data_IF_385031854116
#
_entry.id   IF_385031854116
#
_cell.length_a   1.000
_cell.length_b   1.000
_cell.length_c   1.000
_cell.angle_alpha   90.00
_cell.angle_beta   90.00
_cell.angle_gamma   90.00
#
_symmetry.space_group_name_H-M   'P 1'
#
loop_
_entity.id
_entity.type
_entity.pdbx_description
1 polymer ?
#
# COMPACT_ATOMS: atom_id res chain seq x y z
N UNK A 1 -35.08 12.37 -43.91
CA UNK A 1 -34.78 11.94 -42.75
C UNK A 1 -34.29 12.91 -41.83
N UNK A 2 -35.20 12.82 -40.63
CA UNK A 2 -34.74 14.22 -39.84
C UNK A 2 -33.66 14.07 -38.60
N UNK A 3 -32.87 14.31 -38.35
CA UNK A 3 -32.24 13.77 -37.07
C UNK A 3 -32.35 14.67 -36.08
N UNK A 4 -33.14 14.84 -35.71
CA UNK A 4 -33.62 15.58 -33.59
C UNK A 4 -32.35 15.85 -32.96
N UNK A 5 -32.52 16.85 -32.35
CA UNK A 5 -31.12 17.53 -31.54
C UNK A 5 -31.49 16.38 -30.12
N UNK A 6 -29.60 16.26 -30.00
CA UNK A 6 -29.62 15.64 -28.64
C UNK A 6 -29.69 15.97 -27.23
N UNK A 7 -30.74 16.30 -26.23
CA UNK A 7 -30.41 16.97 -25.84
C UNK A 7 -29.81 16.11 -24.24
N UNK A 8 -28.53 17.16 -24.01
CA UNK A 8 -27.27 17.12 -22.96
C UNK A 8 -28.51 17.11 -21.69
N UNK A 9 -28.11 16.35 -20.81
CA UNK A 9 -28.01 16.57 -19.19
C UNK A 9 -27.00 16.79 -18.77
N UNK A 10 -26.84 18.12 -18.00
CA UNK A 10 -25.94 18.44 -17.71
C UNK A 10 -26.19 18.32 -15.50
N UNK A 11 -25.49 17.22 -15.53
CA UNK A 11 -24.79 16.86 -13.94
C UNK A 11 -23.44 17.69 -13.65
N UNK A 12 -23.95 18.62 -12.86
CA UNK A 12 -22.90 19.22 -12.73
C UNK A 12 -22.21 18.51 -11.27
N UNK A 13 -20.72 18.36 -11.07
CA UNK A 13 -20.62 17.78 -10.34
C UNK A 13 -20.39 18.89 -8.65
N UNK A 14 -20.87 18.04 -7.99
CA UNK A 14 -20.83 18.71 -6.14
C UNK A 14 -19.56 18.45 -5.70
N UNK A 15 -19.65 19.65 -5.23
CA UNK A 15 -17.89 20.11 -4.70
C UNK A 15 -17.72 19.21 -3.63
N UNK A 16 -16.48 18.77 -3.20
CA UNK A 16 -16.31 17.88 -2.28
C UNK A 16 -16.57 18.71 -0.46
N UNK A 17 -17.49 18.13 -0.11
CA UNK A 17 -17.84 18.50 1.17
C UNK A 17 -16.53 18.44 2.30
N UNK A 18 -15.73 19.71 2.69
CA UNK A 18 -14.76 19.32 3.32
C UNK A 18 -14.96 19.11 4.63
N UNK A 19 -14.32 18.01 5.09
CA UNK A 19 -14.75 17.14 6.37
C UNK A 19 -13.97 17.65 7.32
N UNK A 20 -14.39 18.01 8.81
CA UNK A 20 -13.11 18.35 9.60
C UNK A 20 -12.36 17.19 10.11
N UNK A 21 -10.93 17.71 10.48
CA UNK A 21 -10.26 16.34 10.63
C UNK A 21 -10.58 15.89 12.15
N UNK A 22 -11.05 14.56 11.88
CA UNK A 22 -11.27 13.60 12.71
C UNK A 22 -9.63 13.58 13.75
N UNK A 23 -10.04 13.44 15.26
CA UNK A 23 -8.97 13.04 15.83
C UNK A 23 -7.96 12.19 15.47
N UNK A 24 -6.63 12.30 14.35
CA UNK A 24 -5.56 11.55 14.29
C UNK A 24 -5.39 10.41 15.92
N UNK A 25 -4.78 9.34 15.02
CA UNK A 25 -3.83 8.83 16.16
C UNK A 25 -2.28 9.59 16.42
N UNK A 26 -1.79 9.57 17.36
CA UNK A 26 -1.25 10.68 17.58
C UNK A 26 0.12 10.29 17.23
N UNK A 27 0.53 11.31 16.11
CA UNK A 27 1.29 10.76 15.05
C UNK A 27 2.99 10.64 16.25
N UNK A 28 3.90 9.52 16.05
CA UNK A 28 5.11 9.86 17.01
C UNK A 28 6.06 10.74 16.28
N UNK A 29 6.31 11.68 17.25
CA UNK A 29 6.70 12.94 16.65
C UNK A 29 8.60 12.79 16.42
N UNK A 30 8.68 11.59 16.12
CA UNK A 30 10.16 11.20 16.41
C UNK A 30 10.77 10.71 15.25
N UNK A 31 11.94 11.15 14.84
CA UNK A 31 12.84 10.19 14.25
C UNK A 31 13.06 8.32 15.19
N UNK A 32 12.63 7.42 13.92
CA UNK A 32 13.08 6.05 14.44
C UNK A 32 14.34 5.66 13.51
N UNK A 33 14.55 4.68 14.87
CA UNK A 33 16.55 4.48 13.78
C UNK A 33 16.02 3.03 13.08
N UNK A 34 16.65 2.82 12.04
CA UNK A 34 16.35 1.91 10.85
C UNK A 34 18.06 0.98 11.46
N UNK A 35 18.12 -0.27 11.18
CA UNK A 35 19.97 -0.87 10.83
C UNK A 35 19.50 -0.40 9.26
N UNK A 36 20.60 -0.66 8.68
CA UNK A 36 21.05 -0.65 7.31
C UNK A 36 22.25 -1.55 6.94
N UNK A 37 21.89 -1.86 5.65
CA UNK A 37 23.25 -2.69 4.25
C UNK A 37 23.31 -2.11 3.01
N UNK A 38 24.10 -2.05 2.89
CA UNK A 38 24.68 -1.72 1.46
C UNK A 38 25.04 -3.43 0.52
N UNK A 39 23.99 -4.22 -0.27
CA UNK A 39 24.04 -4.84 -1.09
C UNK A 39 25.15 -4.51 -2.74
N UNK A 40 26.00 -4.61 -2.74
CA UNK A 40 26.64 -4.56 -4.19
C UNK A 40 27.90 -5.37 -4.84
N UNK A 41 28.03 -5.13 -6.31
CA UNK A 41 29.11 -6.33 -6.82
C UNK A 41 30.63 -5.30 -6.39
N UNK A 42 31.54 -6.08 -5.93
CA UNK A 42 33.05 -5.67 -5.46
C UNK A 42 34.01 -6.38 -5.94
N UNK A 43 35.23 -5.96 -6.08
CA UNK A 43 36.25 -7.07 -6.17
C UNK A 43 36.91 -6.96 -4.78
N UNK A 44 37.50 -8.16 -4.25
CA UNK A 44 37.91 -8.36 -2.92
C UNK A 44 39.04 -9.40 -3.54
N UNK A 45 39.68 -9.67 -2.26
CA UNK A 45 41.27 -10.50 -2.72
C UNK A 45 40.38 -12.11 -2.54
N UNK A 46 39.17 -12.53 -2.05
CA UNK A 46 38.83 -13.28 -2.28
C UNK A 46 37.75 -13.61 -3.64
N UNK A 47 37.33 -12.96 -4.45
CA UNK A 47 36.73 -13.14 -5.61
C UNK A 47 35.80 -11.63 -6.22
N UNK A 48 34.81 -11.35 -7.00
CA UNK A 48 33.96 -10.64 -7.92
C UNK A 48 32.47 -11.18 -7.53
N UNK A 49 32.46 -10.88 -7.19
CA UNK A 49 30.76 -10.72 -6.64
C UNK A 49 29.67 -10.23 -5.76
N UNK A 50 28.47 -9.66 -5.69
CA UNK A 50 27.75 -9.68 -5.52
C UNK A 50 27.57 -10.07 -4.21
N UNK A 51 27.59 -9.26 -2.53
CA UNK A 51 27.46 -9.47 -1.45
C UNK A 51 27.06 -8.00 -0.62
N UNK A 52 26.46 -8.31 0.80
CA UNK A 52 26.91 -6.98 1.46
C UNK A 52 28.40 -6.60 1.71
N UNK A 53 28.33 -5.37 1.88
CA UNK A 53 29.87 -4.79 1.79
C UNK A 53 29.77 -4.03 3.02
N UNK A 54 28.59 -3.68 3.27
CA UNK A 54 28.68 -2.70 5.03
C UNK A 54 27.03 -2.58 4.94
N UNK A 55 27.56 -3.22 6.63
CA UNK A 55 26.23 -2.70 7.64
C UNK A 55 26.09 -2.20 8.54
N UNK A 56 25.62 -2.28 9.55
CA UNK A 56 24.97 -1.37 10.69
C UNK A 56 25.31 -2.68 11.95
N UNK A 57 25.54 -2.53 12.96
CA UNK A 57 26.08 -3.20 13.66
C UNK A 57 24.51 -4.65 14.76
N UNK A 58 23.66 -3.68 14.07
CA UNK A 58 22.11 -4.53 14.67
C UNK A 58 21.45 -5.56 13.19
N UNK A 59 22.38 -5.55 12.45
CA UNK A 59 22.34 -7.38 11.47
C UNK A 59 22.27 -8.35 12.00
N UNK A 60 21.29 -8.77 12.43
CA UNK A 60 21.84 -10.25 12.51
C UNK A 60 22.77 -11.17 11.05
N UNK A 61 23.33 -12.25 11.58
CA UNK A 61 23.93 -12.83 10.24
C UNK A 61 22.62 -13.31 9.42
N UNK A 62 21.48 -14.37 9.88
CA UNK A 62 20.13 -14.67 8.84
C UNK A 62 19.67 -13.48 8.60
N UNK A 63 19.30 -12.44 8.76
CA UNK A 63 18.82 -11.44 8.13
C UNK A 63 19.91 -10.96 7.10
N UNK A 64 21.10 -11.08 7.21
CA UNK A 64 22.03 -10.58 6.32
C UNK A 64 22.00 -11.36 4.85
N UNK A 65 21.80 -12.84 5.40
CA UNK A 65 21.25 -14.23 4.36
C UNK A 65 20.23 -13.62 3.67
N UNK A 66 19.31 -13.47 3.85
CA UNK A 66 17.69 -13.33 3.76
C UNK A 66 18.04 -12.26 2.75
N UNK A 67 18.74 -10.80 3.48
CA UNK A 67 18.58 -9.51 2.32
C UNK A 67 19.71 -10.22 1.35
N UNK A 68 20.98 -11.07 1.09
CA UNK A 68 21.61 -11.38 0.29
C UNK A 68 20.62 -11.68 -0.69
N UNK A 69 19.84 -12.92 -0.38
CA UNK A 69 18.82 -13.69 -1.59
C UNK A 69 17.76 -12.70 -2.23
N UNK A 70 17.35 -11.98 -1.52
CA UNK A 70 16.76 -10.59 -2.14
C UNK A 70 16.74 -9.79 -2.94
N UNK A 71 18.30 -9.19 -2.56
CA UNK A 71 18.66 -8.57 -3.39
C UNK A 71 19.01 -8.62 -4.91
N UNK A 72 18.71 -7.57 -5.75
CA UNK A 72 19.01 -7.93 -7.15
C UNK A 72 20.33 -7.94 -7.43
N UNK A 73 20.82 -8.84 -8.47
CA UNK A 73 22.33 -8.80 -9.06
C UNK A 73 22.31 -8.50 -10.45
N UNK A 74 23.14 -8.58 -11.12
CA UNK A 74 23.29 -7.97 -12.26
C UNK A 74 22.27 -8.32 -13.34
N UNK A 75 21.67 -7.00 -13.58
CA UNK A 75 20.56 -7.07 -15.17
C UNK A 75 19.66 -7.33 -14.54
N UNK A 76 19.03 -7.52 -13.39
CA UNK A 76 17.63 -7.89 -12.71
C UNK A 76 17.10 -6.56 -12.47
N UNK A 77 17.25 -5.12 -12.95
CA UNK A 77 16.52 -4.42 -13.00
C UNK A 77 15.63 -4.47 -14.30
N UNK A 78 14.22 -3.92 -14.45
CA UNK A 78 13.72 -3.91 -15.60
C UNK A 78 14.08 -3.37 -17.00
N UNK A 79 14.63 -1.44 -16.31
CA UNK A 79 15.07 -0.87 -17.19
C UNK A 79 16.70 -0.72 -17.51
N UNK A 80 17.10 -0.90 -18.61
CA UNK A 80 18.20 -0.30 -18.90
C UNK A 80 18.85 1.15 -18.59
N UNK A 81 17.80 2.08 -18.46
CA UNK A 81 18.24 3.39 -18.53
C UNK A 81 19.17 3.67 -17.12
N UNK A 82 19.78 4.26 -17.15
CA UNK A 82 20.94 5.12 -16.02
C UNK A 82 20.23 5.28 -14.74
N UNK A 83 19.08 5.73 -15.12
CA UNK A 83 18.06 6.31 -14.09
C UNK A 83 17.08 4.82 -13.36
N UNK A 84 17.47 4.13 -14.19
CA UNK A 84 16.56 2.85 -13.46
C UNK A 84 16.59 2.62 -11.74
N UNK A 85 15.60 1.86 -11.11
CA UNK A 85 15.67 2.16 -9.62
C UNK A 85 14.41 1.05 -9.87
N UNK A 86 14.81 0.85 -8.54
CA UNK A 86 13.75 -0.57 -8.14
C UNK A 86 13.75 -0.70 -6.77
N UNK A 87 12.56 -0.90 -6.04
CA UNK A 87 11.99 -0.90 -4.94
C UNK A 87 11.78 -2.58 -4.84
N UNK A 88 11.90 -3.09 -3.30
CA UNK A 88 11.47 -4.28 -2.71
C UNK A 88 11.29 -3.62 -1.11
N UNK A 89 10.31 -4.71 -0.86
CA UNK A 89 9.84 -4.73 0.52
C UNK A 89 9.44 -5.83 0.98
N UNK A 90 9.87 -6.68 2.41
CA UNK A 90 9.68 -8.37 2.58
C UNK A 90 10.30 -8.14 4.28
N UNK A 91 9.00 -8.97 5.07
CA UNK A 91 9.21 -9.25 6.39
C UNK A 91 10.65 -10.36 6.25
N UNK A 92 11.21 -10.03 7.50
CA UNK A 92 12.35 -10.96 7.73
C UNK A 92 11.98 -12.13 8.78
N UNK A 93 12.27 -13.36 8.65
CA UNK A 93 12.57 -14.37 10.12
C UNK A 93 12.29 -13.53 11.66
N UNK A 94 13.26 -12.83 11.95
CA UNK A 94 13.19 -11.90 12.91
C UNK A 94 12.02 -11.16 13.37
N UNK A 95 10.99 -11.02 12.36
CA UNK A 95 10.06 -10.26 12.52
C UNK A 95 10.32 -8.71 12.00
N UNK A 96 11.19 -8.39 11.71
CA UNK A 96 11.46 -7.05 11.22
C UNK A 96 10.93 -6.95 9.94
N UNK A 97 11.35 -5.56 9.57
CA UNK A 97 10.64 -5.64 8.03
C UNK A 97 11.75 -4.78 6.89
N UNK A 98 11.67 -5.31 6.18
CA UNK A 98 13.27 -5.00 5.30
C UNK A 98 12.31 -4.01 4.12
N UNK A 99 13.13 -2.66 3.78
CA UNK A 99 13.00 -1.95 2.10
C UNK A 99 14.23 -1.56 1.99
N UNK A 100 14.19 -2.10 0.35
CA UNK A 100 15.57 -2.17 0.17
C UNK A 100 15.05 -1.66 -1.54
N UNK A 101 15.69 -0.42 -1.59
CA UNK A 101 15.92 0.64 -2.65
C UNK A 101 16.93 0.30 -3.69
N UNK A 102 17.08 -0.28 -5.07
CA UNK A 102 18.05 -0.40 -5.84
C UNK A 102 18.13 0.16 -7.04
N UNK A 103 19.73 0.97 -7.50
CA UNK A 103 19.59 1.65 -8.30
C UNK A 103 21.31 0.94 -9.31
N UNK A 104 21.10 2.24 -10.31
CA UNK A 104 22.78 1.66 -11.36
C UNK A 104 23.70 2.39 -10.22
N UNK A 105 24.71 2.15 -10.32
CA UNK A 105 25.86 2.59 -9.30
C UNK A 105 27.59 2.69 -10.27
N UNK A 106 27.38 2.43 -11.45
CA UNK A 106 28.68 2.64 -12.41
C UNK A 106 28.77 0.89 -13.17
N UNK A 107 29.70 0.60 -13.41
CA UNK A 107 30.16 -0.45 -14.29
C UNK A 107 30.14 -1.24 -13.10
N UNK A 108 30.17 -3.11 -13.75
CA UNK A 108 30.40 -3.97 -12.61
C UNK A 108 31.74 -4.08 -12.83
N UNK A 109 32.31 -4.55 -11.79
CA UNK A 109 33.90 -5.02 -11.76
C UNK A 109 34.88 -6.62 -12.38
N UNK A 110 33.29 -7.22 -13.39
CA UNK A 110 33.31 -8.48 -13.85
C UNK A 110 33.96 -8.04 -14.99
N UNK A 111 34.65 -8.85 -15.53
CA UNK A 111 35.12 -9.24 -17.07
C UNK A 111 33.31 -9.49 -18.49
N UNK A 112 32.64 -9.89 -17.37
CA UNK A 112 31.44 -9.70 -18.33
C UNK A 112 30.83 -8.56 -19.01
N UNK A 113 31.28 -6.77 -18.14
CA UNK A 113 30.69 -5.89 -18.44
C UNK A 113 28.94 -5.79 -17.91
N UNK A 114 28.54 -4.78 -18.47
CA UNK A 114 26.71 -4.39 -17.51
C UNK A 114 27.33 -2.99 -16.64
N UNK A 115 26.13 -2.79 -15.90
CA UNK A 115 25.98 -1.98 -14.75
C UNK A 115 25.87 -3.05 -13.61
N UNK A 116 26.75 -1.59 -12.66
CA UNK A 116 26.61 -2.61 -11.12
C UNK A 116 25.28 -1.38 -10.70
N UNK A 117 24.94 -3.03 -10.01
CA UNK A 117 23.98 -2.66 -9.03
C UNK A 117 24.14 -2.53 -7.63
N UNK A 118 23.16 -1.13 -7.33
CA UNK A 118 23.44 -1.05 -6.06
C UNK A 118 22.29 -0.85 -5.55
N UNK A 119 22.10 -1.69 -4.00
CA UNK A 119 20.93 -1.87 -3.65
C UNK A 119 21.22 -1.21 -1.76
N UNK A 120 20.82 -0.50 -1.46
CA UNK A 120 20.51 0.16 -0.17
C UNK A 120 19.00 -0.19 0.54
N UNK A 121 19.86 -1.56 1.26
CA UNK A 121 18.47 -2.08 2.22
C UNK A 121 18.40 -1.21 3.99
N UNK A 122 17.15 -0.60 4.54
CA UNK A 122 16.69 -0.47 5.59
C UNK A 122 16.42 -1.27 6.44
N UNK A 123 16.57 -1.72 7.54
CA UNK A 123 15.78 -2.50 8.38
C UNK A 123 14.81 -2.22 9.85
N UNK A 124 13.70 -1.97 9.12
CA UNK A 124 13.05 -1.42 10.65
C UNK A 124 12.65 -2.18 11.83
N UNK A 125 12.32 -1.95 12.80
CA UNK A 125 11.93 -3.07 14.36
C UNK A 125 9.91 -3.18 13.98
N UNK A 126 9.46 -3.65 14.73
CA UNK A 126 7.88 -3.59 14.54
C UNK A 126 7.60 -2.45 15.07
N UNK A 127 7.89 -1.55 15.92
CA UNK A 127 7.41 -0.23 16.11
C UNK A 127 7.92 0.89 15.46
N UNK A 128 9.18 0.86 15.13
CA UNK A 128 9.99 1.70 13.64
C UNK A 128 8.72 1.03 12.64
N UNK A 129 8.18 0.59 12.83
CA UNK A 129 7.48 0.06 10.85
C UNK A 129 6.42 0.58 11.46
N UNK A 130 5.49 0.23 12.56
CA UNK A 130 4.32 0.68 12.94
C UNK A 130 4.44 2.65 12.93
N UNK A 131 5.26 3.42 13.34
CA UNK A 131 5.83 4.71 12.81
C UNK A 131 5.45 5.18 11.85
N UNK A 132 5.56 4.19 10.80
CA UNK A 132 5.23 4.61 9.25
C UNK A 132 4.00 3.98 8.55
N UNK A 133 2.93 3.60 9.55
CA UNK A 133 1.90 3.06 9.37
C UNK A 133 1.59 1.81 8.21
N UNK A 134 2.91 0.87 8.93
CA UNK A 134 3.56 -0.22 7.67
C UNK A 134 3.33 -0.31 6.75
N UNK A 135 3.92 1.18 6.09
CA UNK A 135 3.73 1.90 4.63
C UNK A 135 5.25 1.58 3.88
N UNK A 136 5.37 0.75 3.24
CA UNK A 136 6.68 0.37 2.80
C UNK A 136 7.27 1.91 2.20
N UNK A 137 6.30 2.21 1.24
CA UNK A 137 6.74 4.11 0.59
C UNK A 137 7.14 4.81 1.09
N UNK A 138 6.57 5.01 2.78
CA UNK A 138 7.04 5.82 3.33
C UNK A 138 8.17 5.56 4.02
N UNK A 139 8.59 4.41 4.08
CA UNK A 139 10.28 4.24 4.48
C UNK A 139 11.02 4.56 3.67
N UNK A 140 10.16 4.29 2.78
CA UNK A 140 11.65 4.01 1.14
C UNK A 140 11.83 5.63 1.27
N UNK A 141 10.56 6.92 1.12
CA UNK A 141 10.90 8.14 0.55
C UNK A 141 11.85 8.54 2.11
N UNK A 142 11.51 8.30 3.70
CA UNK A 142 12.69 8.51 4.30
C UNK A 142 13.61 8.09 4.23
N UNK A 143 14.49 7.17 4.06
CA UNK A 143 15.09 6.68 3.39
C UNK A 143 15.96 7.31 1.80
N UNK A 144 15.57 7.72 1.38
CA UNK A 144 15.86 8.70 -0.25
C UNK A 144 15.91 9.82 0.65
N UNK A 145 15.55 10.49 1.46
CA UNK A 145 15.76 12.01 2.51
C UNK A 145 16.70 11.54 3.33
N UNK A 146 16.97 10.71 4.05
CA UNK A 146 18.36 10.25 4.83
C UNK A 146 19.76 10.32 4.40
N UNK A 147 19.71 8.90 2.87
CA UNK A 147 20.73 8.50 1.97
C UNK A 147 20.58 9.07 0.28
N UNK A 148 20.46 10.31 0.17
CA UNK A 148 20.11 10.51 -1.17
C UNK A 148 20.65 10.02 -2.72
N UNK A 149 22.24 9.47 -2.05
CA UNK A 149 23.12 8.79 -3.04
C UNK A 149 23.26 7.53 -2.68
N UNK A 150 23.82 6.26 -3.72
CA UNK A 150 24.53 5.56 -3.85
C UNK A 150 26.04 5.62 -2.62
N UNK A 151 26.46 5.12 -1.91
CA UNK A 151 27.18 5.12 -1.42
C UNK A 151 28.60 3.89 -1.94
N UNK A 152 29.51 4.66 -2.61
CA UNK A 152 30.21 4.30 -3.91
C UNK A 152 31.46 3.57 -3.01
N UNK A 153 32.15 3.81 -1.90
CA UNK A 153 33.06 3.80 -0.96
C UNK A 153 32.42 3.58 0.34
N UNK A 154 31.60 2.59 0.48
CA UNK A 154 31.00 2.93 2.24
C UNK A 154 31.82 1.68 2.77
N UNK A 155 32.07 2.30 4.45
CA UNK A 155 32.50 1.74 5.48
C UNK A 155 32.53 0.25 5.78
N UNK A 156 33.04 -0.53 5.91
CA UNK A 156 32.44 -1.92 6.21
C UNK A 156 31.16 -2.00 7.40
N UNK A 157 31.76 -0.92 8.10
CA UNK A 157 30.41 -0.65 9.50
C UNK A 157 30.13 0.94 9.45
N UNK A 158 28.73 0.64 9.03
CA UNK A 158 27.65 1.97 8.76
C UNK A 158 26.76 1.95 10.66
N UNK A 159 26.16 3.15 10.43
CA UNK A 159 25.62 4.20 11.74
C UNK A 159 23.99 3.35 11.27
N UNK A 160 23.38 3.44 12.46
CA UNK A 160 21.84 3.43 12.32
C UNK A 160 21.61 4.63 11.27
N UNK A 161 20.62 4.18 10.33
CA UNK A 161 19.39 5.40 9.80
C UNK A 161 18.47 6.23 10.67
N UNK A 162 18.81 7.32 10.89
CA UNK A 162 17.50 7.97 11.97
C UNK A 162 16.60 8.34 10.55
N UNK A 163 15.29 8.03 10.43
CA UNK A 163 14.70 7.78 9.37
C UNK A 163 13.36 9.02 10.14
N UNK A 164 12.68 9.69 9.75
CA UNK A 164 11.16 10.23 9.94
C UNK A 164 9.81 10.09 8.76
N UNK A 165 8.72 9.56 9.73
CA UNK A 165 7.81 9.80 8.68
C UNK A 165 7.55 10.80 7.67
N UNK A 166 7.53 10.80 6.53
CA UNK A 166 7.32 12.53 5.34
C UNK A 166 5.61 12.52 6.30
N UNK A 167 5.36 13.90 6.56
CA UNK A 167 4.20 14.27 6.71
C UNK A 167 3.31 14.58 4.95
N UNK A 168 2.10 14.38 4.89
CA UNK A 168 1.22 14.27 3.78
C UNK A 168 1.59 13.44 2.75
N UNK A 169 2.20 12.56 3.20
CA UNK A 169 2.67 11.79 2.22
C UNK A 169 1.17 10.92 1.49
N UNK A 170 0.87 11.14 0.02
CA UNK A 170 -0.20 10.78 -0.64
C UNK A 170 0.15 9.88 -1.72
N UNK A 171 -0.54 9.15 -2.62
CA UNK A 171 -0.39 8.47 -3.86
C UNK A 171 -0.46 8.97 -4.88
N UNK A 172 0.11 8.99 -6.11
CA UNK A 172 -0.48 9.81 -7.24
C UNK A 172 -1.46 9.52 -7.75
N UNK A 173 -2.54 10.12 -8.07
CA UNK A 173 -3.96 10.29 -8.19
C UNK A 173 -3.92 9.68 -10.12
N UNK A 174 -3.53 9.58 -10.42
CA UNK A 174 -3.53 9.63 -12.21
C UNK A 174 -4.03 8.37 -12.37
N UNK A 175 -5.33 8.05 -13.34
CA UNK A 175 -5.86 7.25 -13.31
C UNK A 175 -7.02 7.15 -13.97
N UNK A 176 -7.69 6.00 -15.01
CA UNK A 176 -9.25 5.73 -16.07
C UNK A 176 -9.82 5.03 -14.01
N UNK A 177 -10.87 5.10 -14.36
CA UNK A 177 -11.99 4.03 -14.26
C UNK A 177 -11.44 2.36 -14.18
N UNK A 178 -11.45 2.23 -15.19
CA UNK A 178 -11.05 0.64 -15.95
C UNK A 178 -9.52 0.26 -14.50
N UNK A 179 -8.67 1.52 -14.26
CA UNK A 179 -7.29 1.38 -13.01
C UNK A 179 -8.15 0.67 -12.18
N UNK A 180 -8.94 1.26 -11.34
CA UNK A 180 -9.63 1.03 -10.12
C UNK A 180 -10.54 -0.35 -9.83
N UNK A 181 -11.05 -0.52 -11.24
CA UNK A 181 -11.30 -2.07 -11.04
C UNK A 181 -10.33 -3.13 -11.52
N UNK A 182 -9.45 -3.09 -12.10
CA UNK A 182 -8.57 -3.84 -11.73
C UNK A 182 -7.58 -3.42 -10.82
N UNK A 183 -7.60 -2.74 -9.68
CA UNK A 183 -6.64 -2.25 -8.59
C UNK A 183 -7.85 -3.17 -7.35
N UNK A 184 -8.87 -3.64 -7.68
CA UNK A 184 -9.86 -4.61 -6.78
C UNK A 184 -9.69 -5.62 -6.50
N UNK A 185 -10.10 -6.18 -8.19
CA UNK A 185 -9.28 -7.25 -8.46
C UNK A 185 -7.81 -7.76 -7.73
N UNK A 186 -6.64 -6.97 -8.04
CA UNK A 186 -5.50 -7.05 -7.24
C UNK A 186 -5.22 -7.09 -5.88
N UNK A 187 -5.83 -6.22 -5.43
CA UNK A 187 -6.35 -6.03 -3.88
C UNK A 187 -7.48 -7.65 -3.70
N UNK A 188 -7.95 -8.20 -3.90
CA UNK A 188 -8.81 -9.63 -3.83
C UNK A 188 -7.79 -10.67 -3.81
N UNK A 189 -6.78 -10.18 -4.68
CA UNK A 189 -5.93 -11.65 -4.52
C UNK A 189 -4.99 -10.93 -3.66
N UNK A 190 -4.47 -10.24 -3.08
CA UNK A 190 -3.82 -9.86 -1.62
C UNK A 190 -4.38 -10.23 -0.67
N UNK A 191 -5.70 -10.04 -0.85
CA UNK A 191 -6.53 -10.49 0.88
C UNK A 191 -6.72 -12.24 0.56
N UNK A 192 -6.70 -12.44 -0.31
CA UNK A 192 -6.48 -14.02 -0.75
C UNK A 192 -4.94 -14.81 -0.22
N UNK A 193 -3.90 -13.64 0.39
CA UNK A 193 -2.95 -14.60 -0.01
C UNK A 193 -1.88 -14.66 -1.41
N UNK A 194 -2.99 -14.44 -2.31
CA UNK A 194 -2.33 -15.78 -3.39
C UNK A 194 -1.20 -14.61 -4.32
N UNK A 195 0.53 -15.27 -4.48
CA UNK A 195 1.26 -15.06 -5.23
C UNK A 195 1.25 -14.33 -6.49
N UNK A 196 1.30 -12.98 -7.12
CA UNK A 196 0.65 -12.34 -8.54
C UNK A 196 2.03 -11.60 -8.81
N UNK A 197 1.79 -11.58 -10.26
CA UNK A 197 3.01 -10.96 -11.41
C UNK A 197 2.35 -10.38 -12.07
N UNK A 198 2.36 -9.05 -11.42
CA UNK A 198 1.64 -7.90 -12.63
C UNK A 198 2.25 -7.23 -13.72
N UNK A 199 1.66 -7.90 -15.17
CA UNK A 199 2.70 -6.94 -16.32
C UNK A 199 2.14 -6.27 -16.95
N UNK A 200 2.50 -5.24 -17.70
CA UNK A 200 2.03 -3.97 -18.67
C UNK A 200 1.55 -3.00 -18.00
N UNK A 201 1.70 -2.68 -16.46
CA UNK A 201 1.54 -1.53 -15.84
C UNK A 201 2.26 -0.01 -16.33
N UNK A 202 1.88 0.58 -16.13
CA UNK A 202 2.74 1.43 -16.47
C UNK A 202 3.24 2.68 -15.67
N UNK A 203 2.61 2.38 -14.30
CA UNK A 203 2.28 3.28 -12.86
C UNK A 203 2.44 2.42 -11.70
N UNK A 204 3.82 1.46 -11.69
CA UNK A 204 3.92 0.38 -10.93
C UNK A 204 4.18 1.29 -9.29
N UNK A 205 4.93 2.10 -9.35
CA UNK A 205 4.96 3.18 -7.74
C UNK A 205 3.37 3.25 -7.55
N UNK A 206 3.18 4.01 -8.37
CA UNK A 206 1.57 4.52 -8.08
C UNK A 206 0.51 3.43 -7.99
N UNK A 207 0.39 2.54 -8.24
CA UNK A 207 -0.32 1.16 -8.71
C UNK A 207 -0.36 0.56 -6.88
N UNK A 208 1.40 0.16 -6.54
CA UNK A 208 1.48 -0.24 -5.22
C UNK A 208 1.51 0.64 -4.39
N UNK A 209 1.35 1.65 -4.33
CA UNK A 209 1.00 2.73 -3.46
C UNK A 209 -0.84 2.91 -3.26
N UNK A 210 -0.92 2.80 -4.01
CA UNK A 210 -3.50 2.80 -3.94
C UNK A 210 -3.51 1.18 -3.23
N UNK A 211 -2.68 0.01 -3.75
CA UNK A 211 -3.27 -1.29 -3.03
C UNK A 211 -2.46 -0.87 -1.44
N UNK A 212 -1.55 -0.24 -1.45
CA UNK A 212 -0.92 -0.28 0.36
C UNK A 212 -2.12 0.45 0.92
N UNK A 213 -2.93 1.52 0.22
CA UNK A 213 -4.22 2.31 1.02
C UNK A 213 -5.04 1.36 0.95
N UNK A 214 -5.49 0.42 0.37
CA UNK A 214 -6.67 -0.55 0.87
C UNK A 214 -6.35 -1.77 1.11
N UNK A 215 -5.21 -2.18 1.85
CA UNK A 215 -4.51 -3.33 2.75
C UNK A 215 -4.29 -3.08 3.82
N UNK A 216 -4.88 -4.10 4.75
CA UNK A 216 -4.86 -4.02 6.49
C UNK A 216 -3.69 -3.66 6.71
N UNK A 217 -3.05 -2.90 7.72
CA UNK A 217 -2.19 -3.17 8.41
C UNK A 217 -1.50 -3.85 8.57
N UNK A 218 -2.08 -5.55 9.18
CA UNK A 218 -1.49 -6.68 9.41
C UNK A 218 -0.74 -7.58 8.25
N UNK A 219 -1.81 -7.29 6.48
CA UNK A 219 -1.25 -7.65 5.51
C UNK A 219 -0.11 -6.86 5.34
N UNK A 220 -0.15 -5.59 5.59
CA UNK A 220 0.86 -4.38 4.66
C UNK A 220 2.79 -5.23 5.56
N UNK A 221 2.20 -6.04 6.99
CA UNK A 221 3.63 -5.89 7.81
C UNK A 221 3.86 -7.48 7.45
N UNK A 222 3.22 -8.55 6.62
CA UNK A 222 3.53 -9.34 5.81
C UNK A 222 4.01 -9.55 4.83
N UNK A 223 3.36 -8.41 3.62
CA UNK A 223 3.44 -8.57 2.68
C UNK A 223 5.11 -8.31 1.95
N UNK A 224 5.65 -8.72 1.15
CA UNK A 224 6.68 -9.42 -0.09
C UNK A 224 6.40 -8.84 -1.31
N UNK A 225 7.74 -7.45 -1.92
CA UNK A 225 6.77 -6.92 -3.09
C UNK A 225 8.32 -6.62 -3.71
N UNK A 226 8.38 -6.84 -4.75
CA UNK A 226 8.93 -6.38 -5.56
C UNK A 226 8.17 -5.16 -7.01
N UNK A 227 9.32 -3.91 -7.38
CA UNK A 227 8.87 -2.86 -8.17
C UNK A 227 9.73 -2.87 -8.89
N UNK A 228 9.68 -2.65 -10.44
CA UNK A 228 11.13 -2.18 -11.33
C UNK A 228 11.80 -3.30 -11.16
N UNK A 229 11.74 -4.35 -10.50
CA UNK A 229 12.99 -5.98 -10.72
C UNK A 229 12.28 -6.98 -11.74
N UNK A 230 13.20 -7.92 -12.98
CA UNK A 230 12.46 -8.72 -13.13
C UNK A 230 12.46 -9.79 -12.18
N UNK A 231 11.15 -10.76 -12.66
CA UNK A 231 11.01 -11.34 -11.70
C UNK A 231 11.93 -12.50 -11.74
N UNK A 232 12.06 -13.36 -10.30
CA UNK A 232 12.72 -14.37 -9.98
C UNK A 232 12.19 -15.22 -9.01
N UNK A 233 11.64 -16.63 -8.94
CA UNK A 233 11.28 -17.37 -8.16
C UNK A 233 12.10 -17.76 -7.55
N UNK A 234 13.56 -17.33 -7.08
CA UNK A 234 13.91 -17.52 -5.98
C UNK A 234 13.64 -16.50 -4.92
N UNK A 235 13.13 -15.84 -5.32
CA UNK A 235 12.72 -14.68 -4.19
C UNK A 235 11.71 -14.65 -4.31
N UNK A 236 10.86 -15.48 -3.49
CA UNK A 236 9.34 -15.74 -3.00
C UNK A 236 8.96 -14.20 -2.42
N UNK A 237 8.13 -13.54 -3.54
CA UNK A 237 7.78 -12.16 -3.01
C UNK A 237 6.22 -12.78 -3.43
N UNK A 238 5.60 -12.31 -2.50
CA UNK A 238 3.62 -12.35 -3.06
C UNK A 238 3.38 -11.20 -4.28
N UNK A 239 4.11 -10.09 -4.44
CA UNK A 239 3.77 -9.33 -4.94
C UNK A 239 5.00 -8.76 -6.12
N UNK A 240 5.08 -8.97 -7.07
CA UNK A 240 6.07 -8.52 -8.17
C UNK A 240 4.78 -7.50 -9.49
N UNK A 241 5.75 -6.25 -9.41
CA UNK A 241 5.31 -5.17 -10.24
C UNK A 241 6.27 -5.31 -11.73
N UNK A 242 6.07 -6.25 -12.43
CA UNK A 242 6.98 -6.54 -13.84
C UNK A 242 6.98 -5.45 -15.07
N UNK A 243 7.85 -6.09 -15.78
CA UNK A 243 7.65 -5.36 -17.22
C UNK A 243 6.44 -5.76 -18.12
N UNK A 244 6.70 -5.64 -19.23
CA UNK A 244 5.56 -6.34 -20.23
C UNK A 244 5.89 -7.65 -20.25
N UNK A 245 4.83 -8.14 -20.81
CA UNK A 245 4.43 -9.54 -20.55
C UNK A 245 5.48 -10.15 -21.33
N UNK A 246 6.50 -11.78 -21.22
CA UNK A 246 7.58 -11.96 -21.94
C UNK A 246 7.53 -13.20 -21.74
N UNK A 247 7.99 -14.38 -22.80
CA UNK A 247 7.83 -15.62 -22.66
C UNK A 247 9.03 -15.99 -21.96
N UNK A 248 10.08 -15.40 -21.67
CA UNK A 248 10.50 -15.68 -20.66
C UNK A 248 10.20 -15.68 -19.27
N UNK A 249 9.61 -14.64 -18.88
CA UNK A 249 8.79 -14.48 -17.43
C UNK A 249 7.58 -15.70 -17.61
N UNK A 250 6.78 -16.03 -18.69
CA UNK A 250 6.10 -16.98 -18.33
C UNK A 250 6.60 -18.24 -18.06
N UNK A 251 7.58 -18.41 -18.65
CA UNK A 251 8.42 -19.80 -18.41
C UNK A 251 9.00 -19.94 -17.37
N UNK A 252 9.50 -19.03 -16.52
CA UNK A 252 10.30 -18.87 -15.70
C UNK A 252 9.04 -19.32 -14.26
N UNK A 253 7.72 -18.42 -14.62
CA UNK A 253 6.55 -19.16 -13.24
C UNK A 253 6.19 -19.65 -13.83
N UNK A 254 6.42 -20.78 -14.22
CA UNK A 254 5.38 -22.05 -15.16
C UNK A 254 6.09 -23.40 -14.10
N UNK A 255 4.65 -23.76 -13.51
CA UNK A 255 4.82 -24.93 -12.67
C UNK A 255 5.14 -24.33 -11.26
N UNK A 256 4.86 -22.89 -10.93
CA UNK A 256 4.66 -22.41 -9.65
C UNK A 256 3.20 -21.91 -9.29
N UNK A 257 2.78 -21.78 -8.00
CA UNK A 257 1.61 -21.20 -8.17
C UNK A 257 2.11 -19.99 -7.66
N UNK A 258 1.80 -19.06 -8.76
CA UNK A 258 1.93 -17.62 -9.41
C UNK A 258 1.09 -17.65 -10.33
N UNK A 259 -0.17 -16.11 -9.90
CA UNK A 259 -1.05 -16.08 -10.92
C UNK A 259 -0.11 -14.82 -11.80
N UNK A 260 -0.17 -14.91 -13.32
CA UNK A 260 0.14 -13.71 -13.89
C UNK A 260 -1.17 -13.21 -14.14
N UNK A 261 -0.94 -11.54 -13.63
CA UNK A 261 -2.62 -10.34 -13.82
C UNK A 261 -1.52 -9.60 -15.21
N UNK A 262 -2.48 -9.70 -16.39
CA UNK A 262 -1.69 -8.45 -17.20
C UNK A 262 -2.75 -7.49 -17.27
N UNK A 263 -1.96 -6.24 -17.07
CA UNK A 263 -2.77 -4.68 -16.72
C UNK A 263 -3.28 -4.68 -17.81
N UNK A 264 -2.96 -4.95 -19.23
CA UNK A 264 -3.79 -4.60 -20.35
C UNK A 264 -4.88 -5.44 -20.52
N UNK A 265 -5.46 -6.68 -20.04
CA UNK A 265 -6.20 -7.43 -19.88
C UNK A 265 -7.71 -6.57 -19.47
N UNK A 266 -8.95 -7.02 -19.78
CA UNK A 266 -10.05 -6.40 -19.02
C UNK A 266 -10.12 -7.42 -18.02
N UNK A 267 -10.60 -6.93 -17.00
CA UNK A 267 -10.42 -7.16 -15.35
C UNK A 267 -11.72 -8.03 -15.36
N UNK A 268 -11.07 -9.25 -14.72
CA UNK A 268 -12.22 -10.43 -14.46
C UNK A 268 -12.70 -10.51 -13.32
N UNK A 269 -13.96 -10.23 -13.36
CA UNK A 269 -15.08 -10.23 -12.16
C UNK A 269 -14.65 -11.91 -11.20
N UNK A 270 -13.62 -11.65 -10.35
CA UNK A 270 -13.63 -13.25 -9.36
C UNK A 270 -14.47 -12.84 -8.16
N UNK A 271 -15.11 -13.85 -8.24
CA UNK A 271 -16.16 -13.56 -6.46
C UNK A 271 -15.27 -14.07 -5.06
N UNK A 272 -15.21 -12.69 -4.25
CA UNK A 272 -14.51 -12.93 -3.52
C UNK A 272 -15.10 -13.03 -1.85
N UNK A 273 -14.55 -13.75 -1.03
CA UNK A 273 -15.30 -13.78 0.66
C UNK A 273 -14.59 -12.03 0.89
N UNK A 274 -14.29 -11.27 0.29
CA UNK A 274 -13.87 -10.14 0.78
C UNK A 274 -14.99 -9.13 -0.10
N UNK A 275 -15.89 -9.44 -0.70
CA UNK A 275 -16.65 -8.62 -2.24
C UNK A 275 -17.21 -7.45 -1.31
N UNK A 276 -17.34 -7.53 0.01
CA UNK A 276 -17.94 -6.25 1.32
C UNK A 276 -17.06 -5.02 0.95
N UNK A 277 -16.06 -5.44 1.65
CA UNK A 277 -14.86 -4.48 1.86
C UNK A 277 -14.37 -4.30 0.65
N UNK A 278 -14.42 -4.71 -0.66
CA UNK A 278 -13.73 -4.32 -2.03
C UNK A 278 -14.30 -3.42 -2.58
N UNK A 279 -15.90 -3.41 -2.73
CA UNK A 279 -17.03 -2.79 -3.20
C UNK A 279 -16.52 -1.23 -1.84
N UNK A 280 -16.41 -1.77 -0.96
CA UNK A 280 -16.40 -0.46 0.07
C UNK A 280 -15.02 0.43 -0.53
N UNK A 281 -14.07 -0.13 -0.77
CA UNK A 281 -12.39 0.60 -1.09
C UNK A 281 -12.84 0.93 -2.63
N UNK A 282 -13.02 0.58 -3.66
CA UNK A 282 -13.79 0.73 -4.77
C UNK A 282 -14.07 2.47 -4.79
N UNK A 283 -15.31 2.43 -4.32
CA UNK A 283 -16.11 3.50 -3.92
C UNK A 283 -15.45 4.85 -3.06
N UNK A 284 -14.40 4.23 -2.47
CA UNK A 284 -13.79 5.31 -1.87
C UNK A 284 -12.20 5.65 -2.57
N UNK A 285 -11.98 4.64 -3.43
CA UNK A 285 -11.16 5.13 -4.70
C UNK A 285 -11.42 6.31 -5.70
N UNK A 286 -12.97 5.41 -6.10
CA UNK A 286 -13.64 6.45 -7.24
C UNK A 286 -13.75 7.96 -6.41
N UNK A 287 -13.89 7.69 -5.41
CA UNK A 287 -14.23 9.22 -4.37
C UNK A 287 -12.94 10.06 -4.15
N UNK A 288 -11.72 9.54 -4.56
CA UNK A 288 -10.37 10.23 -3.62
C UNK A 288 -10.33 10.19 -2.60
N UNK A 289 -10.65 9.36 -2.07
CA UNK A 289 -10.78 9.65 -0.29
C UNK A 289 -9.91 8.38 0.09
N UNK A 290 -8.49 8.43 -0.45
CA UNK A 290 -7.23 7.89 0.09
C UNK A 290 -7.07 8.09 1.40
N UNK A 291 -6.79 8.85 2.02
CA UNK A 291 -6.01 9.08 3.20
C UNK A 291 -7.07 8.25 4.30
N UNK A 292 -8.53 8.66 3.78
CA UNK A 292 -9.56 8.06 5.14
C UNK A 292 -9.06 6.51 4.91
N UNK A 293 -9.26 5.98 3.47
CA UNK A 293 -8.96 4.42 3.67
C UNK A 293 -7.46 4.26 3.98
N UNK A 294 -6.42 4.79 4.00
CA UNK A 294 -5.15 4.63 4.87
C UNK A 294 -5.58 4.75 6.17
N UNK A 295 -5.76 5.29 6.36
CA UNK A 295 -6.07 5.77 7.84
C UNK A 295 -7.25 4.40 8.87
N UNK A 296 -7.94 4.14 8.02
CA UNK A 296 -8.75 2.99 8.40
C UNK A 296 -7.88 1.56 8.59
N UNK A 297 -7.15 1.64 7.27
CA UNK A 297 -6.42 0.12 6.86
C UNK A 297 -5.38 0.28 8.31
N UNK A 298 -4.94 1.67 8.66
CA UNK A 298 -3.81 1.24 9.48
C UNK A 298 -4.33 0.87 10.86
N UNK A 299 -6.02 0.88 11.48
CA UNK A 299 -6.12 0.72 12.41
C UNK A 299 -6.43 -0.57 12.71
N UNK A 300 -6.36 -1.34 11.12
CA UNK A 300 -6.96 -2.90 11.22
C UNK A 300 -5.29 -3.80 11.69
N UNK A 301 -5.25 -3.21 13.00
CA UNK A 301 -4.02 -4.46 13.32
C UNK A 301 -4.01 -5.86 13.15
N UNK A 302 -5.01 -6.55 13.97
CA UNK A 302 -5.52 -7.56 14.11
C UNK A 302 -5.67 -8.39 12.30
N UNK A 303 -5.63 -9.84 12.34
CA UNK A 303 -5.94 -10.55 11.26
C UNK A 303 -6.93 -10.04 10.80
N UNK A 304 -6.70 -9.29 9.45
CA UNK A 304 -8.21 -9.04 8.66
C UNK A 304 -9.50 -10.28 8.07
N UNK A 305 -9.97 -10.64 8.60
CA UNK A 305 -10.78 -11.70 8.37
C UNK A 305 -11.79 -11.13 7.36
N UNK A 306 -12.60 -11.78 6.57
CA UNK A 306 -13.55 -11.55 5.49
C UNK A 306 -14.90 -10.53 6.27
N UNK A 307 -15.28 -11.23 7.47
CA UNK A 307 -16.40 -10.82 8.66
C UNK A 307 -15.49 -9.23 9.08
N UNK A 308 -14.47 -9.13 9.99
CA UNK A 308 -13.91 -7.96 10.47
C UNK A 308 -14.07 -7.10 9.30
N UNK A 309 -13.76 -7.48 7.97
CA UNK A 309 -13.18 -5.99 6.95
C UNK A 309 -15.00 -6.10 6.32
N UNK A 310 -15.92 -6.51 6.03
CA UNK A 310 -17.35 -6.71 5.92
C UNK A 310 -17.97 -5.53 7.02
N UNK A 311 -17.56 -5.67 8.28
CA UNK A 311 -18.18 -5.28 9.27
C UNK A 311 -17.87 -3.69 9.65
N UNK A 312 -16.47 -3.49 9.14
CA UNK A 312 -15.80 -2.17 8.90
C UNK A 312 -16.02 -1.37 8.30
N UNK A 313 -16.45 -2.08 6.67
CA UNK A 313 -16.84 -0.99 5.79
C UNK A 313 -18.97 -1.35 5.73
N UNK A 314 -19.52 -2.02 6.58
CA UNK A 314 -21.16 -1.48 6.89
C UNK A 314 -20.77 -0.43 7.94
N UNK A 315 -20.38 -0.46 9.11
CA UNK A 315 -20.30 0.46 10.01
C UNK A 315 -19.91 2.20 9.38
N UNK A 316 -18.93 2.17 8.52
CA UNK A 316 -18.59 2.96 7.44
C UNK A 316 -19.47 4.30 6.81
N UNK A 317 -20.10 2.68 5.92
CA UNK A 317 -21.09 3.28 4.79
C UNK A 317 -22.45 3.81 5.84
N UNK A 318 -22.82 3.09 7.31
CA UNK A 318 -23.56 3.35 7.65
C UNK A 318 -23.67 4.52 8.17
N UNK A 319 -22.47 5.32 9.01
CA UNK A 319 -22.04 5.92 9.17
C UNK A 319 -22.50 7.37 8.38
N UNK A 320 -22.19 7.09 7.02
CA UNK A 320 -22.53 8.19 6.13
C UNK A 320 -23.40 8.26 5.41
N UNK A 321 -25.18 6.97 5.44
CA UNK A 321 -26.19 6.69 5.69
C UNK A 321 -26.76 7.64 6.05
N UNK A 322 -26.23 8.10 7.49
CA UNK A 322 -27.20 8.58 8.91
C UNK A 322 -27.19 9.74 8.81
N UNK A 323 -26.22 10.39 7.86
CA UNK A 323 -26.18 11.73 7.74
C UNK A 323 -27.00 12.76 6.83
N UNK A 324 -27.56 11.58 6.03
CA UNK A 324 -28.69 11.99 5.02
C UNK A 324 -29.86 10.94 5.37
N UNK A 325 -30.03 10.13 6.07
CA UNK A 325 -31.20 9.64 6.66
C UNK A 325 -32.27 10.24 6.84
N UNK A 326 -33.77 10.28 6.74
CA UNK A 326 -34.85 9.84 7.00
C UNK A 326 -35.19 10.36 8.70
N UNK A 327 -35.87 10.31 9.57
CA UNK A 327 -36.29 10.49 10.83
C UNK A 327 -36.50 8.79 11.22
N UNK A 328 -37.25 8.61 9.94
CA UNK A 328 -37.38 6.50 10.11
C UNK A 328 -36.23 5.64 9.83
N UNK A 329 -35.30 5.62 8.44
CA UNK A 329 -34.41 5.29 8.31
C UNK A 329 -32.87 5.49 9.71
N UNK A 330 -33.05 6.76 10.44
CA UNK A 330 -32.34 6.62 11.38
C UNK A 330 -32.70 6.30 12.43
N UNK A 331 -34.22 5.91 12.95
CA UNK A 331 -34.33 5.18 14.10
C UNK A 331 -33.83 3.59 14.15
N UNK A 332 -33.95 2.91 12.58
CA UNK A 332 -33.68 1.56 11.93
C UNK A 332 -32.76 1.65 12.15
N UNK A 333 -31.27 2.13 11.74
CA UNK A 333 -30.02 2.57 12.26
C UNK A 333 -29.44 2.25 13.51
N UNK A 334 -30.05 3.39 14.12
CA UNK A 334 -29.75 3.29 15.77
C UNK A 334 -30.26 2.01 16.38
N UNK A 335 -31.62 1.51 15.99
CA UNK A 335 -31.89 -0.04 16.84
C UNK A 335 -30.83 -0.60 16.28
N UNK A 336 -30.03 -0.87 15.34
CA UNK A 336 -29.38 -1.96 14.43
C UNK A 336 -28.22 -2.42 15.61
N UNK A 337 -27.65 -1.15 15.78
CA UNK A 337 -26.74 -0.98 16.71
C UNK A 337 -26.62 -0.83 18.02
N UNK A 338 -28.17 -0.69 18.61
CA UNK A 338 -28.49 -0.41 19.80
C UNK A 338 -27.51 -1.77 20.64
N UNK A 339 -26.56 -1.56 21.75
CA UNK A 339 -25.64 -2.22 22.43
C UNK A 339 -25.39 -3.58 21.93
N UNK A 340 -24.34 -2.86 20.72
CA UNK A 340 -23.27 -3.68 20.50
C UNK A 340 -22.31 -2.68 20.87
N UNK A 341 -21.42 -4.43 20.87
CA UNK A 341 -20.16 -4.64 22.09
C UNK A 341 -18.60 -4.22 21.00
N UNK A 342 -18.07 -3.16 20.97
CA UNK A 342 -16.90 -2.99 20.28
C UNK A 342 -16.09 -4.31 20.43
N UNK A 343 -15.75 -4.81 19.13
CA UNK A 343 -14.65 -5.64 19.36
C UNK A 343 -13.30 -5.65 19.17
N UNK A 344 -12.70 -4.31 19.26
CA UNK A 344 -11.38 -3.87 18.91
C UNK A 344 -11.46 -2.47 18.82
N UNK A 345 -10.44 -1.64 19.25
CA UNK A 345 -10.24 -0.03 19.13
C UNK A 345 -10.86 0.89 17.96
N UNK A 346 -10.15 0.08 16.69
CA UNK A 346 -10.87 0.41 15.64
C UNK A 346 -12.72 0.34 15.94
N UNK A 347 -13.14 -0.59 15.96
CA UNK A 347 -14.34 -0.66 15.96
C UNK A 347 -15.08 0.18 16.89
N UNK A 348 -14.48 0.55 18.38
CA UNK A 348 -14.95 0.66 19.08
C UNK A 348 -14.80 2.65 18.45
N UNK A 349 -13.92 3.30 17.86
CA UNK A 349 -13.92 4.13 16.72
C UNK A 349 -14.84 4.64 15.89
N UNK A 350 -15.35 3.67 15.26
CA UNK A 350 -16.05 3.34 14.46
C UNK A 350 -17.78 3.74 14.42
N UNK A 351 -18.10 2.80 15.93
CA UNK A 351 -19.44 3.00 16.70
C UNK A 351 -19.19 4.12 16.73
N UNK A 352 -18.30 5.15 17.39
CA UNK A 352 -18.56 6.07 18.42
C UNK A 352 -19.10 7.52 16.74
N UNK A 353 -18.50 7.35 15.79
CA UNK A 353 -18.61 8.19 14.63
C UNK A 353 -19.85 8.10 14.15
N UNK A 354 -20.00 6.64 13.86
CA UNK A 354 -21.39 6.59 13.90
C UNK A 354 -23.00 7.20 14.29
N UNK A 355 -22.73 6.96 15.84
CA UNK A 355 -23.53 7.12 16.92
C UNK A 355 -23.32 8.93 16.86
N UNK A 356 -22.47 9.49 16.34
CA UNK A 356 -22.14 11.09 16.18
C UNK A 356 -22.81 11.62 14.94
N UNK A 357 -22.65 10.79 14.46
CA UNK A 357 -23.18 10.83 12.88
C UNK A 357 -24.82 10.85 12.91
N UNK A 358 -25.92 10.06 13.86
CA UNK A 358 -26.72 9.66 13.78
C UNK A 358 -27.16 11.01 15.10
N UNK A 359 -26.70 11.23 15.69
CA UNK A 359 -27.25 12.92 16.97
C UNK A 359 -27.32 13.79 16.00
N UNK A 360 -25.77 13.82 15.07
CA UNK A 360 -25.94 15.34 14.21
C UNK A 360 -27.14 15.16 13.54
N UNK A 361 -27.41 14.22 12.84
CA UNK A 361 -28.70 14.06 12.00
C UNK A 361 -30.09 14.34 12.26
N UNK A 362 -30.64 13.57 13.78
CA UNK A 362 -31.53 14.06 14.57
C UNK A 362 -31.63 15.29 15.21
N UNK A 363 -30.40 16.34 15.27
CA UNK A 363 -31.01 17.44 15.75
C UNK A 363 -30.41 18.20 14.54
N UNK A 364 -30.43 17.84 13.46
CA UNK A 364 -30.93 18.80 12.18
C UNK A 364 -32.26 18.64 11.93
N UNK A 365 -32.62 17.52 11.80
CA UNK A 365 -34.06 16.84 11.59
C UNK A 365 -35.31 17.83 12.38
N UNK A 366 -34.92 17.67 14.26
CA UNK A 366 -35.81 17.94 14.81
C UNK A 366 -35.67 20.26 14.56
N UNK A 367 -34.58 20.92 14.06
CA UNK A 367 -34.22 22.29 13.57
C UNK A 367 -35.30 22.35 12.53
N UNK A 368 -35.26 21.15 11.13
CA UNK A 368 -36.20 21.71 10.23
C UNK A 368 -37.40 21.67 10.27
N UNK A 369 -37.93 20.54 11.63
CA UNK A 369 -39.36 20.28 11.55
C UNK A 369 -39.82 21.65 12.24
N UNK A 370 -39.13 22.36 13.58
CA UNK A 370 -39.80 23.54 14.27
C UNK A 370 -39.51 24.93 13.15
N UNK A 371 -38.45 24.70 12.26
CA UNK A 371 -39.14 25.93 11.25
C UNK A 371 -39.84 25.83 10.57
N UNK A 372 -40.82 24.36 10.49
CA UNK A 372 -41.80 24.28 9.54
C UNK A 372 -43.56 24.45 9.97
N UNK A 373 -43.29 24.64 11.93
CA UNK A 373 -44.00 24.87 12.34
C UNK A 373 -44.93 25.98 11.83
N UNK A 374 -45.86 26.05 10.81
CA UNK A 374 -46.57 27.55 10.22
C UNK A 374 -47.30 28.23 11.21
N UNK A 375 -46.73 29.58 11.12
CA UNK A 375 -47.33 30.63 11.81
C UNK A 375 -48.59 30.50 11.81
N UNK A 376 -49.76 30.20 12.98
CA UNK A 376 -51.62 30.19 13.28
C UNK A 376 -51.40 31.20 13.32
#
# INVERSE_FOLDING_TARGET
MDRGPALTVGLRPQAPTQTPPAAGWPAASGAVLADQAIFTSIRSPVGIGYRIIASSGGLTADEKKEITQNSPSNNSLLSSAPAARALSGYPLTSGRYAVACSCYAGIEPTARGGERVYTHVAVVGPDAFAAFECHPLRVEAAVRAAAPQPLTNAPARLERLALSPPSGWRPSMDGHDDDIQRLVVLLALLLAQQRTVVVGSPAREGLLARLLSGLPRALRQSLSFSVGMKCSVSRTFQLVLAGPPSGELERSVAGHDIRIFDWSAPPERALSAFDAWLRFVRRRWQAGRFEELDRLCAGLVEEASADQLALVASLCEEAESARCADAGELMELNRKHAGERPTSPLHADLLRQFHEAVQQRQVQLETLAATHEPEQ
#
